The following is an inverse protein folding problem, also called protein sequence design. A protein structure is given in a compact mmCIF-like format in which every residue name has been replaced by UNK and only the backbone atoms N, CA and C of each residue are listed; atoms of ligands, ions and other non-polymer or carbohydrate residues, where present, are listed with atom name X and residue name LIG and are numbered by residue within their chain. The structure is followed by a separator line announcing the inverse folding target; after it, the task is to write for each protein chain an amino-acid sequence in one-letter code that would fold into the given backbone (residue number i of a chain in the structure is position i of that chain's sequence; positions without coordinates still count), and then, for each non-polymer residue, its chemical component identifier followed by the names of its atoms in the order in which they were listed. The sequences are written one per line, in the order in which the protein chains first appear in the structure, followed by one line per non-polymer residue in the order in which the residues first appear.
data_IF_090830515260
#
_entry.id   IF_090830515260
#
_cell.length_a   1.000
_cell.length_b   1.000
_cell.length_c   1.000
_cell.angle_alpha   90.00
_cell.angle_beta   90.00
_cell.angle_gamma   90.00
#
_symmetry.space_group_name_H-M   'P 1'
#
loop_
_entity.id
_entity.type
_entity.pdbx_description
1 polymer ?
#
# COMPACT_ATOMS: atom_id res chain seq x y z
N UNK A 1 58.79 64.78 32.20
CA UNK A 1 57.44 66.06 32.35
C UNK A 1 56.40 65.66 31.55
N UNK A 2 55.45 65.99 32.51
CA UNK A 2 54.25 65.83 32.00
C UNK A 2 52.72 64.42 32.97
N UNK A 3 52.02 64.51 33.69
CA UNK A 3 51.69 63.65 34.51
C UNK A 3 50.11 63.93 34.58
N UNK A 4 49.16 62.42 34.08
CA UNK A 4 47.80 62.16 34.75
C UNK A 4 47.20 62.22 33.59
N UNK A 5 45.86 61.63 33.41
CA UNK A 5 45.61 60.39 33.86
C UNK A 5 43.78 60.84 33.76
N UNK A 6 43.06 59.66 33.77
CA UNK A 6 41.07 59.55 33.30
C UNK A 6 41.11 59.91 31.40
N UNK A 7 40.39 58.84 31.51
CA UNK A 7 39.69 57.42 31.94
C UNK A 7 39.41 56.34 31.39
N UNK A 8 39.21 55.14 31.94
CA UNK A 8 38.01 53.91 31.76
C UNK A 8 36.74 54.27 31.00
N UNK A 9 37.16 53.19 30.07
CA UNK A 9 35.94 52.70 29.52
C UNK A 9 35.83 50.74 28.86
N UNK A 10 35.08 50.19 29.16
CA UNK A 10 34.81 48.62 29.20
C UNK A 10 34.46 48.51 27.50
N UNK A 11 34.61 47.18 26.80
CA UNK A 11 33.86 46.53 26.32
C UNK A 11 34.51 45.40 26.31
N UNK A 12 34.23 43.94 27.01
CA UNK A 12 34.46 42.36 26.70
C UNK A 12 32.83 41.83 25.74
N UNK A 13 33.06 41.86 24.63
CA UNK A 13 32.49 40.41 24.27
C UNK A 13 32.87 39.31 23.31
N UNK A 14 32.95 38.02 23.42
CA UNK A 14 33.41 37.62 23.04
C UNK A 14 33.07 37.41 21.42
N UNK A 15 34.28 37.25 20.45
CA UNK A 15 33.36 36.45 18.78
C UNK A 15 34.05 35.21 18.86
N UNK A 16 32.49 34.43 18.90
CA UNK A 16 32.24 33.18 19.33
C UNK A 16 30.81 32.56 18.29
N UNK A 17 29.99 33.01 17.08
CA UNK A 17 29.18 32.67 16.80
C UNK A 17 29.13 32.72 14.93
N UNK A 18 30.37 32.04 14.44
CA UNK A 18 30.28 32.15 13.07
C UNK A 18 29.61 30.72 12.52
N UNK A 19 28.27 30.43 12.77
CA UNK A 19 27.90 28.67 11.97
C UNK A 19 26.19 29.35 12.29
N UNK A 20 26.12 30.40 11.56
CA UNK A 20 24.38 30.88 11.83
C UNK A 20 23.84 30.46 9.83
N UNK A 21 23.56 29.20 9.53
CA UNK A 21 23.24 29.16 8.25
C UNK A 21 22.58 30.37 7.34
N UNK A 22 22.79 30.38 6.19
CA UNK A 22 22.28 31.11 5.16
C UNK A 22 20.44 31.42 5.28
N UNK A 23 19.83 31.44 6.02
CA UNK A 23 18.24 31.75 5.42
C UNK A 23 18.23 32.76 4.26
N UNK A 24 17.43 31.85 3.24
CA UNK A 24 17.49 32.22 2.29
C UNK A 24 15.71 32.83 2.17
N UNK A 25 15.63 34.36 1.55
CA UNK A 25 14.58 34.86 2.17
C UNK A 25 13.51 34.74 0.84
N UNK A 26 13.56 33.85 -0.09
CA UNK A 26 13.71 33.54 -1.44
C UNK A 26 13.24 32.31 -1.36
N UNK A 27 13.29 31.03 -0.52
CA UNK A 27 12.56 29.99 -0.47
C UNK A 27 11.22 30.20 0.28
N UNK A 28 10.33 30.15 -0.40
CA UNK A 28 8.95 30.11 -0.28
C UNK A 28 9.01 28.59 0.95
N UNK A 29 8.65 29.53 2.22
CA UNK A 29 7.81 28.49 3.05
C UNK A 29 6.82 27.96 2.23
N UNK A 30 6.73 26.97 1.55
CA UNK A 30 5.31 26.38 1.48
C UNK A 30 4.91 25.39 1.93
N UNK A 31 4.21 25.98 3.17
CA UNK A 31 3.12 25.54 3.86
C UNK A 31 2.09 24.32 3.11
N UNK A 32 3.16 22.98 2.93
CA UNK A 32 2.75 21.37 2.74
C UNK A 32 3.30 21.17 3.97
N UNK A 33 2.83 21.11 4.93
CA UNK A 33 2.61 20.25 5.73
C UNK A 33 1.62 18.96 4.93
N UNK A 34 2.40 18.16 4.02
CA UNK A 34 2.10 16.98 3.72
C UNK A 34 1.91 16.16 5.29
N UNK A 35 1.31 16.65 6.42
CA UNK A 35 0.37 15.76 6.96
C UNK A 35 -0.58 14.49 5.99
N UNK A 36 0.41 13.97 5.13
CA UNK A 36 -0.23 12.76 4.80
C UNK A 36 -0.89 11.94 5.46
N UNK A 37 -1.88 12.04 6.09
CA UNK A 37 -2.58 11.57 6.92
C UNK A 37 -3.14 10.54 5.99
N UNK A 38 -2.21 9.41 5.66
CA UNK A 38 -2.20 7.73 5.60
C UNK A 38 -3.25 7.53 6.73
N UNK A 39 -4.78 7.44 5.89
CA UNK A 39 -6.05 6.71 7.29
C UNK A 39 -5.44 6.00 8.01
N UNK A 40 -6.36 6.31 9.38
CA UNK A 40 -5.72 5.02 10.35
C UNK A 40 -5.96 3.70 9.69
N UNK A 41 -5.22 2.78 9.88
CA UNK A 41 -5.71 1.71 8.90
C UNK A 41 -6.81 0.59 9.71
N UNK A 42 -7.73 0.46 9.23
CA UNK A 42 -8.79 -0.61 9.97
C UNK A 42 -8.19 -1.74 11.24
N UNK A 43 -8.52 -1.78 12.29
CA UNK A 43 -8.38 -3.13 12.85
C UNK A 43 -9.04 -4.12 12.33
N UNK A 44 -8.15 -5.70 11.78
CA UNK A 44 -8.49 -6.56 10.76
C UNK A 44 -9.42 -7.50 12.00
N UNK A 45 -10.48 -6.96 12.65
CA UNK A 45 -11.24 -7.88 13.87
C UNK A 45 -12.51 -8.22 12.81
N UNK A 46 -12.98 -8.35 11.57
CA UNK A 46 -13.97 -8.77 10.31
C UNK A 46 -13.32 -8.68 9.30
N UNK A 47 -13.21 -9.71 8.63
CA UNK A 47 -13.64 -10.15 7.11
C UNK A 47 -13.42 -8.78 6.53
N UNK A 48 -14.56 -7.85 6.42
CA UNK A 48 -14.93 -6.81 5.45
C UNK A 48 -13.92 -6.00 6.02
N UNK A 49 -13.63 -5.57 7.48
CA UNK A 49 -12.35 -4.90 7.57
C UNK A 49 -11.25 -4.77 6.88
N UNK A 50 -10.46 -5.95 6.62
CA UNK A 50 -9.03 -6.35 5.98
C UNK A 50 -9.58 -6.26 4.44
N UNK A 51 -10.54 -6.22 3.95
CA UNK A 51 -11.25 -6.07 2.30
C UNK A 51 -11.18 -4.06 2.37
N UNK A 52 -11.61 -3.56 3.00
CA UNK A 52 -11.67 -2.06 3.49
C UNK A 52 -9.98 -1.63 3.49
N UNK A 53 -9.02 -2.18 4.32
CA UNK A 53 -7.78 -2.03 4.11
C UNK A 53 -6.85 -2.25 3.07
N UNK A 54 -7.44 -3.36 2.15
CA UNK A 54 -7.11 -3.86 1.22
C UNK A 54 -7.26 -2.61 -0.31
N UNK A 55 -8.46 -2.23 0.04
CA UNK A 55 -8.75 -0.72 -1.07
C UNK A 55 -8.07 0.22 -0.65
N UNK A 56 -8.07 0.61 0.61
CA UNK A 56 -7.52 2.03 0.66
C UNK A 56 -5.96 1.63 0.58
N UNK A 57 -4.98 0.65 0.76
CA UNK A 57 -3.85 0.36 0.81
C UNK A 57 -3.65 0.54 -0.79
N UNK A 58 -4.52 0.25 -1.85
CA UNK A 58 -4.33 0.37 -3.05
C UNK A 58 -4.52 2.30 -3.56
N UNK A 59 -5.25 2.83 -3.12
CA UNK A 59 -5.62 4.29 -3.24
C UNK A 59 -4.41 5.31 -2.22
N UNK A 60 -3.70 4.88 -1.42
CA UNK A 60 -2.54 5.32 -0.79
C UNK A 60 -1.46 4.72 -1.25
N UNK A 61 -1.59 3.63 -2.04
CA UNK A 61 -0.28 2.38 -2.45
C UNK A 61 0.91 2.13 -1.13
N UNK A 62 0.30 1.67 -0.05
CA UNK A 62 0.92 1.57 0.86
C UNK A 62 1.03 0.00 0.81
N UNK A 63 2.16 -0.16 0.58
CA UNK A 63 2.75 -1.80 0.23
C UNK A 63 2.73 -2.31 1.64
N UNK A 64 3.02 -1.54 2.99
CA UNK A 64 2.88 -2.27 4.27
C UNK A 64 1.29 -3.09 4.85
N UNK A 65 0.73 -1.78 4.55
CA UNK A 65 -0.82 -1.65 4.79
C UNK A 65 -1.28 -3.26 3.57
N UNK A 66 -1.12 -3.29 2.13
CA UNK A 66 -1.58 -4.45 1.30
C UNK A 66 -0.95 -5.28 2.01
N UNK A 67 0.53 -5.98 1.82
CA UNK A 67 0.78 -6.92 3.06
C UNK A 67 0.44 -7.20 4.31
N UNK A 68 0.11 -6.52 5.08
CA UNK A 68 -0.55 -6.74 6.06
C UNK A 68 -1.67 -7.22 5.74
N UNK A 69 -2.58 -7.26 4.75
CA UNK A 69 -4.00 -8.05 4.82
C UNK A 69 -3.37 -9.34 4.28
N UNK A 70 -2.70 -9.59 3.89
CA UNK A 70 -2.25 -11.06 3.25
C UNK A 70 -1.26 -11.79 4.27
N UNK A 71 -1.76 -13.18 4.47
CA UNK A 71 -1.44 -14.40 5.48
C UNK A 71 -0.03 -14.46 5.12
N UNK A 72 1.04 -14.04 5.96
CA UNK A 72 2.35 -14.55 5.89
C UNK A 72 3.30 -15.51 5.31
N UNK A 73 2.45 -16.26 5.81
CA UNK A 73 3.10 -18.20 5.63
C UNK A 73 1.89 -18.77 4.18
N UNK A 74 0.51 -18.84 4.25
CA UNK A 74 -0.10 -19.59 3.27
C UNK A 74 -0.70 -18.54 2.30
N UNK A 75 -0.41 -17.44 2.14
CA UNK A 75 -0.79 -16.50 1.01
C UNK A 75 -0.66 -17.21 -0.05
N UNK A 76 -1.91 -17.59 -1.34
CA UNK A 76 -1.59 -17.60 -2.37
C UNK A 76 -2.71 -16.97 -3.35
N UNK A 77 -1.94 -16.36 -3.98
CA UNK A 77 -3.09 -15.72 -5.88
C UNK A 77 -3.01 -17.05 -6.86
N UNK A 78 -4.27 -16.93 -7.22
CA UNK A 78 -4.82 -17.45 -8.18
C UNK A 78 -5.21 -16.93 -9.22
N UNK A 79 -4.61 -17.12 -10.40
CA UNK A 79 -5.36 -16.66 -12.05
C UNK A 79 -6.51 -17.01 -12.28
N UNK A 80 -6.48 -16.12 -13.23
CA UNK A 80 -7.90 -16.90 -13.76
C UNK A 80 -7.27 -17.69 -15.42
N UNK A 81 -7.29 -19.38 -15.46
CA UNK A 81 -6.24 -19.88 -16.68
C UNK A 81 -7.38 -19.28 -17.88
N UNK A 82 -8.66 -18.61 -18.08
CA UNK A 82 -8.90 -18.23 -19.58
C UNK A 82 -8.36 -16.87 -19.58
N UNK A 83 -7.64 -16.14 -18.89
CA UNK A 83 -7.02 -14.97 -19.49
C UNK A 83 -6.31 -14.81 -20.56
N UNK A 84 -6.47 -14.15 -21.38
CA UNK A 84 -5.81 -14.08 -22.84
C UNK A 84 -4.66 -13.67 -22.25
N UNK A 85 -3.67 -14.46 -22.91
CA UNK A 85 -1.67 -13.82 -22.79
C UNK A 85 -0.96 -14.59 -21.19
N UNK A 86 -2.23 -15.25 -20.59
CA UNK A 86 -1.58 -15.01 -19.28
C UNK A 86 -0.36 -16.16 -18.97
N UNK A 87 -0.47 -17.08 -19.75
CA UNK A 87 0.62 -18.86 -20.02
C UNK A 87 1.95 -17.66 -20.44
N UNK A 88 1.40 -17.28 -21.31
CA UNK A 88 3.38 -16.15 -21.84
C UNK A 88 3.81 -15.08 -21.11
N UNK A 89 2.87 -14.52 -20.02
CA UNK A 89 3.45 -13.56 -18.89
C UNK A 89 3.94 -15.10 -17.75
N UNK A 90 3.27 -15.79 -17.55
CA UNK A 90 3.92 -16.80 -16.43
C UNK A 90 5.05 -17.32 -17.19
N UNK A 91 5.08 -18.28 -17.78
CA UNK A 91 6.26 -18.89 -18.67
C UNK A 91 7.27 -17.68 -18.70
N UNK A 92 7.64 -16.12 -18.65
CA UNK A 92 8.25 -15.65 -18.88
C UNK A 92 8.83 -15.21 -17.67
N UNK A 93 8.07 -15.41 -16.26
CA UNK A 93 8.19 -15.61 -14.98
C UNK A 93 9.23 -16.79 -14.37
N UNK A 94 8.83 -17.66 -15.22
CA UNK A 94 9.01 -19.05 -14.79
C UNK A 94 8.22 -19.72 -13.68
N UNK A 95 6.77 -19.25 -13.55
CA UNK A 95 5.75 -19.24 -12.57
C UNK A 95 5.06 -20.82 -13.69
N UNK A 96 4.73 -21.78 -13.20
CA UNK A 96 4.09 -23.11 -13.21
C UNK A 96 2.90 -23.32 -12.42
N UNK A 97 1.47 -23.76 -12.84
CA UNK A 97 0.43 -23.83 -12.08
C UNK A 97 -0.59 -22.76 -11.81
N UNK A 98 -0.40 -21.49 -12.65
CA UNK A 98 -1.38 -20.01 -12.71
C UNK A 98 -1.38 -19.85 -11.09
N UNK A 99 -0.86 -19.65 -10.24
CA UNK A 99 -0.55 -19.19 -9.02
C UNK A 99 0.60 -18.67 -8.58
N UNK A 100 0.56 -17.86 -7.70
CA UNK A 100 1.96 -17.31 -7.44
C UNK A 100 2.07 -16.73 -5.77
N UNK A 101 2.68 -16.65 -4.50
CA UNK A 101 2.52 -16.05 -3.63
C UNK A 101 2.78 -15.30 -3.17
N UNK A 102 3.07 -14.78 -1.63
CA UNK A 102 3.22 -13.67 -1.09
C UNK A 102 4.57 -13.03 -1.63
N UNK A 103 5.59 -13.58 -2.10
CA UNK A 103 6.60 -12.59 -2.71
C UNK A 103 6.71 -12.12 -4.03
N UNK A 104 5.91 -12.93 -5.08
CA UNK A 104 5.86 -12.61 -6.40
C UNK A 104 4.61 -11.61 -5.83
N UNK A 105 3.38 -11.84 -5.79
CA UNK A 105 2.66 -10.65 -4.91
C UNK A 105 2.90 -9.30 -4.43
N UNK A 106 4.28 -9.26 -3.65
CA UNK A 106 4.76 -7.93 -2.99
C UNK A 106 5.38 -7.49 -4.39
N UNK A 107 6.73 -8.28 -5.02
CA UNK A 107 7.05 -7.74 -6.05
C UNK A 107 6.12 -6.94 -7.20
N UNK A 108 4.93 -7.51 -7.63
CA UNK A 108 4.49 -7.22 -8.96
C UNK A 108 3.45 -5.32 -8.22
N UNK A 109 3.00 -5.54 -6.74
CA UNK A 109 2.54 -4.71 -6.40
C UNK A 109 3.31 -3.54 -6.21
N UNK A 110 4.35 -4.11 -5.61
CA UNK A 110 5.27 -2.86 -5.07
C UNK A 110 5.52 -2.42 -6.79
N UNK A 111 5.99 -3.23 -7.33
CA UNK A 111 6.25 -2.46 -8.77
C UNK A 111 5.46 -1.78 -9.48
N UNK A 112 3.92 -1.73 -9.58
CA UNK A 112 2.51 -1.45 -10.02
C UNK A 112 2.69 0.78 -9.22
N UNK A 113 3.12 -0.01 -7.80
CA UNK A 113 2.82 1.68 -6.81
C UNK A 113 4.15 1.81 -7.04
N UNK A 114 5.20 1.95 -7.54
CA UNK A 114 6.16 2.68 -7.74
C UNK A 114 6.40 2.90 -9.23
N UNK A 115 5.49 2.56 -10.14
CA UNK A 115 5.49 3.49 -11.52
C UNK A 115 4.71 4.61 -11.48
N UNK A 116 3.22 4.24 -11.00
CA UNK A 116 2.05 4.91 -10.89
C UNK A 116 2.24 5.72 -9.84
N UNK A 117 3.35 6.29 -9.08
CA UNK A 117 4.01 6.78 -8.26
C UNK A 117 5.09 7.54 -9.00
N UNK A 118 5.88 7.30 -9.87
CA UNK A 118 6.72 7.49 -10.56
C UNK A 118 6.22 9.04 -11.92
N UNK A 119 5.06 8.44 -12.14
CA UNK A 119 4.45 9.58 -12.92
C UNK A 119 3.29 10.43 -12.18
N UNK A 120 2.92 10.41 -11.32
CA UNK A 120 2.15 11.10 -10.30
C UNK A 120 0.79 10.29 -10.34
N UNK A 121 0.70 9.39 -10.74
CA UNK A 121 -0.64 8.68 -10.80
C UNK A 121 -1.45 8.41 -9.78
N UNK A 122 -3.03 7.55 -10.12
CA UNK A 122 -3.34 7.22 -8.92
C UNK A 122 -3.95 5.34 -9.17
N UNK A 123 -4.12 5.10 -7.98
CA UNK A 123 -5.00 3.37 -8.03
C UNK A 123 -6.18 3.73 -7.22
N UNK A 124 -7.37 3.71 -7.87
CA UNK A 124 -8.77 3.03 -7.20
C UNK A 124 -9.11 1.95 -8.09
N UNK A 125 -10.14 1.06 -6.26
CA UNK A 125 -10.35 -0.29 -6.15
C UNK A 125 -11.76 0.10 -5.79
N UNK A 126 -12.55 -0.25 -6.85
CA UNK A 126 -14.38 -0.43 -5.83
C UNK A 126 -14.38 -1.87 -6.17
N UNK A 127 -14.43 -2.71 -4.73
CA UNK A 127 -15.37 -3.65 -4.08
C UNK A 127 -16.96 -3.58 -4.09
N UNK A 128 -17.40 -4.95 -4.72
CA UNK A 128 -18.85 -5.10 -4.53
C UNK A 128 -19.60 -6.27 -4.48
N UNK A 129 -20.15 -7.10 -3.80
CA UNK A 129 -20.70 -7.95 -3.71
C UNK A 129 -21.66 -8.20 -2.72
N UNK A 130 -21.32 -10.38 -2.28
CA UNK A 130 -22.74 -10.55 -1.45
C UNK A 130 -21.78 -9.98 0.12
N UNK A 131 -22.61 -10.71 1.19
CA UNK A 131 -21.69 -10.57 2.74
C UNK A 131 -21.01 -12.02 2.48
N UNK A 132 -20.06 -12.00 3.24
CA UNK A 132 -18.90 -13.41 4.11
C UNK A 132 -20.18 -14.97 4.12
N UNK A 133 -19.37 -16.04 3.57
CA UNK A 133 -19.99 -16.91 3.87
C UNK A 133 -18.86 -17.67 4.43
N UNK A 134 -19.57 -19.43 4.71
CA UNK A 134 -18.42 -20.03 5.32
C UNK A 134 -18.20 -20.90 4.48
N UNK A 135 -16.70 -21.17 4.00
CA UNK A 135 -16.18 -21.90 3.34
C UNK A 135 -16.31 -23.35 2.88
N UNK A 136 -17.32 -24.23 2.14
CA UNK A 136 -17.46 -25.48 2.24
C UNK A 136 -16.13 -26.10 2.37
N UNK A 137 -14.84 -25.71 1.32
CA UNK A 137 -13.67 -26.36 1.18
C UNK A 137 -12.21 -26.67 2.78
N UNK A 138 -13.23 -26.04 3.40
CA UNK A 138 -12.59 -25.81 5.40
C UNK A 138 -13.19 -26.92 6.36
N UNK A 139 -12.81 -28.38 6.31
CA UNK A 139 -13.31 -28.96 7.35
C UNK A 139 -13.13 -28.35 8.49
N UNK A 140 -12.41 -27.23 9.15
CA UNK A 140 -12.52 -26.67 10.55
C UNK A 140 -13.72 -25.54 10.43
N UNK A 141 -13.92 -25.11 8.96
CA UNK A 141 -14.74 -24.15 9.46
C UNK A 141 -14.36 -23.19 10.24
N UNK A 142 -12.96 -22.76 9.90
CA UNK A 142 -12.44 -21.33 10.68
C UNK A 142 -12.69 -20.18 9.49
N UNK A 143 -12.39 -20.38 8.01
CA UNK A 143 -12.35 -19.77 6.79
C UNK A 143 -13.78 -19.04 6.36
N UNK A 144 -13.34 -18.02 5.91
CA UNK A 144 -14.66 -17.64 5.20
C UNK A 144 -14.26 -16.98 3.82
N UNK A 145 -15.32 -17.51 2.57
CA UNK A 145 -15.22 -16.57 1.52
C UNK A 145 -15.77 -15.61 1.36
N UNK A 146 -15.55 -14.84 0.46
CA UNK A 146 -16.01 -13.83 -0.24
C UNK A 146 -15.70 -13.13 -1.01
N UNK A 147 -16.98 -13.37 -1.98
CA UNK A 147 -16.86 -13.04 -3.68
C UNK A 147 -17.26 -11.40 -3.90
N UNK A 148 -16.15 -10.59 -4.47
CA UNK A 148 -16.83 -9.45 -4.77
C UNK A 148 -16.18 -9.14 -6.54
N UNK A 149 -17.66 -8.92 -7.25
CA UNK A 149 -17.23 -8.08 -8.47
C UNK A 149 -16.03 -6.72 -8.64
N UNK A 150 -15.16 -6.71 -9.01
CA UNK A 150 -14.25 -5.31 -8.36
C UNK A 150 -13.96 -4.58 -9.85
N UNK A 151 -13.82 -3.32 -9.75
CA UNK A 151 -13.76 -1.62 -10.84
C UNK A 151 -11.61 -1.63 -10.04
N UNK A 152 -10.63 -2.09 -10.77
CA UNK A 152 -9.36 -1.26 -10.79
C UNK A 152 -9.54 -0.36 -11.64
N UNK A 153 -9.09 1.01 -11.27
CA UNK A 153 -8.69 2.01 -12.30
C UNK A 153 -7.49 2.46 -12.17
N UNK A 154 -6.65 2.57 -13.01
CA UNK A 154 -5.03 3.17 -12.65
C UNK A 154 -4.78 4.36 -13.92
N UNK A 155 -4.59 5.71 -13.23
CA UNK A 155 -3.99 6.83 -14.25
C UNK A 155 -2.70 6.78 -13.80
N UNK A 156 -2.26 8.01 -14.65
CA UNK A 156 -2.32 8.08 -16.42
C UNK A 156 -3.00 7.01 -17.24
N UNK A 157 -2.56 5.70 -16.55
CA UNK A 157 -2.00 4.69 -17.92
C UNK A 157 -3.41 4.12 -18.56
N UNK A 158 -4.71 4.66 -18.42
CA UNK A 158 -5.94 3.99 -18.83
C UNK A 158 -6.11 2.76 -18.82
N UNK A 159 -5.52 1.85 -17.48
CA UNK A 159 -6.19 0.73 -17.86
C UNK A 159 -6.93 0.97 -16.84
N UNK A 160 -8.63 -0.03 -17.08
CA UNK A 160 -9.63 -0.19 -16.30
C UNK A 160 -9.91 -1.19 -16.53
N UNK A 161 -9.64 -2.32 -15.57
CA UNK A 161 -9.95 -3.77 -15.54
C UNK A 161 -11.03 -3.84 -14.18
N UNK A 162 -11.47 -4.97 -14.57
CA UNK A 162 -12.76 -5.36 -13.50
C UNK A 162 -13.18 -6.64 -14.50
N UNK A 163 -13.12 -7.45 -12.75
CA UNK A 163 -13.39 -8.33 -12.77
C UNK A 163 -14.32 -9.02 -11.76
N UNK A 164 -13.91 -10.26 -10.83
CA UNK A 164 -14.88 -11.09 -10.08
C UNK A 164 -13.36 -11.35 -9.41
N UNK A 165 -13.50 -11.13 -7.85
CA UNK A 165 -12.22 -11.59 -7.17
C UNK A 165 -13.01 -12.43 -5.39
N UNK A 166 -12.42 -13.55 -5.35
CA UNK A 166 -12.46 -15.00 -4.06
C UNK A 166 -11.58 -14.80 -3.83
N UNK A 167 -12.03 -13.93 -2.49
CA UNK A 167 -10.87 -13.94 -1.24
C UNK A 167 -11.15 -14.85 -0.01
N UNK A 168 -10.63 -15.80 0.04
CA UNK A 168 -10.36 -16.54 1.43
C UNK A 168 -10.04 -15.85 2.45
N UNK A 169 -11.04 -15.95 3.55
CA UNK A 169 -10.25 -15.48 4.58
C UNK A 169 -10.02 -16.57 5.59
N UNK A 170 -8.88 -16.32 7.10
CA UNK A 170 -9.12 -16.82 8.26
C UNK A 170 -8.51 -16.13 9.30
N UNK A 171 -8.56 -16.09 10.34
CA UNK A 171 -7.94 -15.47 11.73
C UNK A 171 -6.67 -16.58 11.39
N UNK A 172 -5.73 -15.17 11.92
CA UNK A 172 -4.07 -16.14 12.31
C UNK A 172 -3.74 -16.17 13.94
N UNK A 173 -2.59 -16.30 14.37
CA UNK A 173 -2.77 -17.04 15.33
C UNK A 173 -2.58 -15.54 16.37
N UNK A 174 -2.86 -14.37 16.03
CA UNK A 174 -3.09 -12.81 16.92
C UNK A 174 -4.98 -12.90 16.75
N UNK A 175 -5.35 -13.60 16.09
CA UNK A 175 -6.69 -12.97 16.04
C UNK A 175 -7.22 -12.28 15.05
N UNK A 176 -6.21 -11.98 14.29
CA UNK A 176 -6.47 -10.92 13.08
C UNK A 176 -7.10 -11.53 12.29
N UNK A 177 -7.87 -11.69 11.12
CA UNK A 177 -7.90 -11.69 9.67
C UNK A 177 -7.73 -11.43 9.02
N UNK A 178 -7.02 -12.24 7.72
CA UNK A 178 -6.42 -12.04 6.96
C UNK A 178 -6.47 -13.06 5.67
N UNK A 179 -5.74 -12.58 4.77
CA UNK A 179 -6.21 -13.16 3.22
C UNK A 179 -5.15 -14.30 3.33
N UNK A 180 -5.80 -15.37 2.68
CA UNK A 180 -5.12 -16.83 2.95
C UNK A 180 -4.70 -17.08 0.85
N UNK A 181 -6.37 -16.31 0.35
CA UNK A 181 -6.35 -17.16 -0.64
C UNK A 181 -7.07 -15.73 -1.61
N UNK A 182 -6.57 -15.53 -2.55
CA UNK A 182 -6.84 -14.47 -3.76
C UNK A 182 -7.38 -15.18 -5.08
N UNK A 183 -8.00 -15.67 -5.07
CA UNK A 183 -8.51 -16.19 -6.74
C UNK A 183 -9.21 -15.21 -7.90
N UNK A 184 -8.78 -15.11 -8.72
CA UNK A 184 -9.25 -13.96 -9.55
C UNK A 184 -10.02 -14.58 -10.43
N UNK A 185 -11.03 -14.30 -11.24
CA UNK A 185 -12.04 -14.41 -12.42
C UNK A 185 -11.96 -13.50 -13.42
N UNK A 186 -12.13 -13.26 -14.80
CA UNK A 186 -12.51 -12.78 -15.59
C UNK A 186 -14.08 -12.48 -16.00
N UNK A 187 -14.58 -11.07 -15.53
CA UNK A 187 -15.83 -11.01 -16.03
C UNK A 187 -16.80 -11.66 -17.47
N UNK A 188 -17.12 -12.77 -16.98
CA UNK A 188 -18.15 -13.31 -18.19
C UNK A 188 -19.01 -12.04 -18.82
N UNK A 189 -18.51 -11.28 -19.94
CA UNK A 189 -19.50 -10.51 -20.88
C UNK A 189 -20.99 -11.50 -21.11
N UNK A 190 -22.05 -10.80 -20.88
CA UNK A 190 -23.28 -11.40 -20.83
C UNK A 190 -24.17 -11.59 -22.25
#
# INVERSE_FOLDING_TARGET
MGWRAVAVAALCVAVAAFYTGCENPFNPTVGMSFDDEAGEAFDPTTPQRVLDNLVVAYQEMDIDRYMACLDTNDFTFKFDPSEPGLDALLDAQGIVNNEWYRTEEWLATQALFAEVRGVNGSISVALTGAPPHQWSGDPSGNTVEIQRAYQLEVRPFQTDVAGTAFFRLRQNEYGNWVIVEWQDKMREEP
#
